data_IF_832774898845
#
_entry.id   IF_832774898845
#
_cell.length_a   1.000
_cell.length_b   1.000
_cell.length_c   1.000
_cell.angle_alpha   90.00
_cell.angle_beta   90.00
_cell.angle_gamma   90.00
#
_symmetry.space_group_name_H-M   'P 1'
#
loop_
_entity.id
_entity.type
_entity.pdbx_description
1 polymer ?
#
# COMPACT_ATOMS: atom_id res chain seq x y z
N UNK A 1 1.74 -23.77 12.74
CA UNK A 1 0.68 -22.79 13.00
C UNK A 1 0.52 -21.30 12.19
N UNK A 2 -0.35 -21.60 11.06
CA UNK A 2 -0.54 -21.04 9.71
C UNK A 2 -1.02 -19.46 10.53
N UNK A 3 -0.06 -18.41 10.20
CA UNK A 3 -0.84 -17.02 9.74
C UNK A 3 -1.01 -16.88 8.40
N UNK A 4 -2.43 -16.96 8.15
CA UNK A 4 -2.51 -16.09 6.82
C UNK A 4 -2.48 -14.79 6.60
N UNK A 5 -1.43 -14.45 5.71
CA UNK A 5 -1.61 -13.43 5.17
C UNK A 5 -3.28 -13.03 4.70
N UNK A 6 -3.77 -11.99 5.44
CA UNK A 6 -5.57 -11.70 5.32
C UNK A 6 -5.61 -10.21 4.39
N UNK A 7 -7.00 -10.54 3.80
CA UNK A 7 -7.49 -9.30 3.87
C UNK A 7 -7.42 -8.75 2.06
N UNK A 8 -8.81 -8.53 1.26
CA UNK A 8 -8.96 -7.69 -0.20
C UNK A 8 -9.72 -6.93 0.02
N UNK A 9 -11.46 -7.34 0.09
CA UNK A 9 -12.71 -6.07 -0.29
C UNK A 9 -13.04 -6.19 1.18
N UNK A 10 -13.36 -7.39 2.30
CA UNK A 10 -14.20 -6.72 3.61
C UNK A 10 -12.92 -5.90 4.42
N UNK A 11 -11.60 -5.99 4.46
CA UNK A 11 -10.82 -5.22 4.92
C UNK A 11 -9.53 -4.20 4.41
N UNK A 12 -9.55 -4.41 2.94
CA UNK A 12 -8.66 -3.73 2.28
C UNK A 12 -8.52 -2.85 1.41
N UNK A 13 -9.83 -2.08 1.17
CA UNK A 13 -9.82 -0.86 1.11
C UNK A 13 -8.87 0.59 1.24
N UNK A 14 -7.58 0.63 0.85
CA UNK A 14 -6.49 0.83 1.11
C UNK A 14 -6.59 1.90 2.16
N UNK A 15 -6.17 1.10 3.38
CA UNK A 15 -6.19 1.92 4.69
C UNK A 15 -4.40 1.44 4.84
N UNK A 16 -3.14 2.63 4.78
CA UNK A 16 -2.06 2.44 5.08
C UNK A 16 -2.44 2.00 6.12
N UNK A 17 -2.47 0.65 6.73
CA UNK A 17 -2.02 0.09 8.24
C UNK A 17 -3.04 0.19 9.23
N UNK A 18 -4.26 -0.95 9.02
CA UNK A 18 -4.88 -0.76 9.69
C UNK A 18 -4.04 -1.99 11.25
N UNK A 19 -2.91 -1.32 12.04
CA UNK A 19 -3.39 -1.45 13.00
C UNK A 19 -3.96 -2.28 13.90
N UNK A 20 -4.51 -3.18 14.74
CA UNK A 20 -5.63 -3.71 15.74
C UNK A 20 -5.05 -2.94 16.76
N UNK A 21 -6.01 -1.75 17.46
CA UNK A 21 -5.63 -0.85 18.51
C UNK A 21 -5.09 -0.39 19.68
N UNK A 22 -4.36 0.18 19.01
CA UNK A 22 -3.26 1.38 19.59
C UNK A 22 -3.47 2.60 18.88
N UNK A 23 -3.35 3.23 20.37
CA UNK A 23 -3.35 5.04 20.69
C UNK A 23 -2.37 5.75 19.71
N UNK A 24 -1.63 5.18 18.91
CA UNK A 24 -0.58 5.44 17.79
C UNK A 24 -1.21 5.95 16.17
N UNK A 25 -2.60 5.30 16.09
CA UNK A 25 -3.36 5.26 15.40
C UNK A 25 -4.35 7.02 14.76
N UNK A 26 -3.72 7.70 15.77
CA UNK A 26 -3.98 8.86 14.99
C UNK A 26 -3.12 10.03 14.09
N UNK A 27 -2.27 9.41 13.58
CA UNK A 27 -1.60 9.66 12.99
C UNK A 27 -0.82 9.39 11.61
N UNK A 28 -1.84 8.14 11.06
CA UNK A 28 -1.72 7.33 10.14
C UNK A 28 -3.09 7.19 9.32
N UNK A 29 -2.47 8.01 7.60
CA UNK A 29 -3.79 8.52 7.01
C UNK A 29 -4.82 7.38 6.35
N UNK A 30 -5.74 7.24 7.11
CA UNK A 30 -6.99 6.66 6.30
C UNK A 30 -7.00 6.27 5.00
N UNK A 31 -6.62 5.95 4.15
CA UNK A 31 -7.13 5.92 2.63
C UNK A 31 -8.02 6.71 2.05
N UNK A 32 -8.94 6.39 1.75
CA UNK A 32 -10.11 7.67 1.18
C UNK A 32 -10.26 8.85 1.69
N UNK A 33 -9.56 9.04 3.11
CA UNK A 33 -10.36 10.33 4.10
C UNK A 33 -8.85 11.21 3.59
N UNK A 34 -8.15 10.50 3.22
CA UNK A 34 -6.66 11.41 3.13
C UNK A 34 -6.56 12.32 1.84
N UNK A 35 -7.17 13.63 1.92
CA UNK A 35 -6.84 14.21 0.92
C UNK A 35 -6.98 15.72 1.29
N UNK A 36 -7.00 16.87 0.69
CA UNK A 36 -6.65 18.21 1.12
C UNK A 36 -7.94 18.66 1.38
N UNK A 37 -9.07 17.90 1.53
CA UNK A 37 -10.36 18.85 1.75
C UNK A 37 -10.99 18.81 3.21
N UNK A 38 -11.17 20.14 3.80
CA UNK A 38 -12.06 20.91 5.10
C UNK A 38 -13.24 19.16 5.36
N UNK A 39 -12.86 18.62 4.87
CA UNK A 39 -14.31 17.53 5.47
C UNK A 39 -14.48 17.64 6.87
N UNK A 40 -15.89 17.59 6.81
CA UNK A 40 -16.43 17.92 8.38
C UNK A 40 -16.30 16.56 9.24
N UNK A 41 -15.69 16.74 10.03
CA UNK A 41 -15.30 15.64 11.02
C UNK A 41 -16.38 14.18 11.44
N UNK A 42 -18.22 15.40 11.34
CA UNK A 42 -18.97 14.21 11.86
C UNK A 42 -19.83 13.38 10.78
N UNK A 43 -19.38 14.07 9.16
CA UNK A 43 -19.45 13.18 7.94
C UNK A 43 -18.19 11.99 7.61
N UNK A 44 -17.21 12.17 8.08
CA UNK A 44 -16.06 11.24 8.34
C UNK A 44 -16.33 10.38 8.80
N UNK A 45 -17.01 10.76 10.53
CA UNK A 45 -17.35 9.08 11.52
C UNK A 45 -18.02 8.57 11.23
N UNK A 46 -19.36 9.20 10.53
CA UNK A 46 -20.58 8.54 9.75
C UNK A 46 -19.97 7.52 8.54
N UNK A 47 -19.53 7.83 8.18
CA UNK A 47 -19.20 7.32 6.57
C UNK A 47 -17.97 5.94 7.23
N UNK A 48 -17.30 6.08 8.22
CA UNK A 48 -15.94 5.45 8.64
C UNK A 48 -17.24 4.32 9.21
N UNK A 49 -17.99 4.61 10.54
CA UNK A 49 -19.11 3.66 10.41
C UNK A 49 -19.65 2.81 9.59
N UNK A 50 -20.30 3.40 8.47
CA UNK A 50 -21.20 2.88 7.11
C UNK A 50 -19.86 1.31 6.65
N UNK A 51 -19.09 1.75 6.50
CA UNK A 51 -17.72 0.80 6.21
C UNK A 51 -17.39 -0.27 6.63
N UNK A 52 -17.66 0.44 8.48
CA UNK A 52 -17.27 -0.23 9.44
C UNK A 52 -18.46 -1.85 9.50
N UNK A 53 -19.52 -1.42 9.22
CA UNK A 53 -20.59 -1.87 9.43
C UNK A 53 -21.43 -2.76 8.02
N UNK A 54 -20.53 -2.77 7.12
CA UNK A 54 -20.78 -3.30 6.18
C UNK A 54 -19.52 -4.32 6.24
N UNK A 55 -18.34 -4.15 6.09
CA UNK A 55 -17.53 -5.19 7.09
C UNK A 55 -17.78 -6.35 7.50
N UNK A 56 -18.49 -5.84 8.91
CA UNK A 56 -18.79 -6.80 9.66
C UNK A 56 -20.23 -7.44 9.45
N UNK A 57 -21.11 -7.39 8.26
CA UNK A 57 -22.24 -7.61 7.46
C UNK A 57 -23.36 -7.37 8.68
N UNK A 58 -23.29 -6.05 9.22
CA UNK A 58 -24.47 -5.65 10.66
C UNK A 58 -24.73 -4.60 9.51
N UNK A 59 -24.78 -3.91 8.21
CA UNK A 59 -24.99 -3.15 7.56
C UNK A 59 -26.34 -3.74 7.32
N UNK A 60 -27.70 -2.83 7.90
CA UNK A 60 -29.33 -3.21 7.27
C UNK A 60 -29.92 -2.49 5.96
N UNK A 61 -28.88 -2.42 5.36
CA UNK A 61 -28.91 -2.01 4.19
C UNK A 61 -28.23 -1.92 2.76
N UNK A 62 -28.01 -1.57 1.80
CA UNK A 62 -27.50 -1.67 0.78
C UNK A 62 -26.32 -0.70 0.98
N UNK A 63 -25.13 -1.18 0.16
CA UNK A 63 -23.96 -0.29 0.23
C UNK A 63 -24.63 1.49 -0.54
N UNK A 64 -24.83 0.98 -1.32
CA UNK A 64 -25.08 2.00 -2.52
C UNK A 64 -26.28 3.29 -1.16
N UNK A 65 -27.27 2.06 -1.13
CA UNK A 65 -28.48 3.19 0.12
C UNK A 65 -27.70 4.18 0.90
N UNK A 66 -26.89 3.17 2.06
CA UNK A 66 -26.09 4.00 2.76
C UNK A 66 -25.03 5.13 2.38
N UNK A 67 -24.61 5.03 1.68
CA UNK A 67 -23.66 6.08 0.97
C UNK A 67 -24.39 7.51 -0.09
N UNK A 68 -25.71 6.85 -0.43
CA UNK A 68 -26.68 8.18 -1.50
C UNK A 68 -26.36 9.44 -0.55
N UNK A 69 -26.41 9.81 0.35
CA UNK A 69 -26.65 10.92 1.05
C UNK A 69 -25.27 11.69 0.73
N UNK A 70 -24.70 11.08 1.14
CA UNK A 70 -22.94 11.40 1.01
C UNK A 70 -22.22 11.82 -0.53
N UNK A 71 -23.10 10.76 -1.73
CA UNK A 71 -22.81 11.09 -2.95
C UNK A 71 -23.31 12.44 -3.03
N UNK A 72 -24.72 12.86 -3.19
CA UNK A 72 -25.40 13.77 -3.15
C UNK A 72 -24.74 15.27 -2.46
N UNK A 73 -24.51 15.33 -1.08
CA UNK A 73 -23.56 15.83 -0.69
C UNK A 73 -22.49 16.57 -0.88
N UNK A 74 -21.69 15.96 -2.48
CA UNK A 74 -20.22 16.13 -3.03
C UNK A 74 -19.32 15.52 -1.98
N UNK A 75 -19.37 14.38 -1.35
CA UNK A 75 -18.49 14.29 0.06
C UNK A 75 -17.54 12.75 -0.59
N UNK A 76 -16.37 13.34 -0.96
CA UNK A 76 -15.17 13.19 -1.78
C UNK A 76 -14.92 11.82 -1.20
N UNK A 77 -14.44 11.30 0.12
CA UNK A 77 -14.31 10.19 0.11
C UNK A 77 -15.19 8.79 -0.19
N UNK A 78 -16.43 9.05 -0.16
CA UNK A 78 -17.66 8.53 -0.30
C UNK A 78 -17.41 8.19 -2.01
N UNK A 79 -17.30 9.61 -2.84
CA UNK A 79 -17.08 9.61 -4.10
C UNK A 79 -15.83 8.87 -4.82
N UNK A 80 -14.95 8.70 -3.90
CA UNK A 80 -13.60 7.87 -4.36
C UNK A 80 -14.00 6.17 -3.69
N UNK A 81 -14.92 6.18 -2.94
CA UNK A 81 -15.13 4.51 -2.96
C UNK A 81 -16.20 4.15 -3.89
N UNK A 82 -16.93 4.86 -4.20
CA UNK A 82 -18.00 4.76 -5.04
C UNK A 82 -17.25 4.64 -6.50
N UNK A 83 -16.56 4.66 -6.62
CA UNK A 83 -15.32 4.71 -7.80
C UNK A 83 -15.22 3.43 -7.80
N UNK A 84 -14.57 3.17 -6.86
CA UNK A 84 -13.95 1.76 -6.76
C UNK A 84 -15.11 0.50 -6.50
N UNK A 85 -16.10 1.37 -6.18
CA UNK A 85 -17.39 -0.02 -6.04
C UNK A 85 -18.10 -0.50 -6.92
N UNK A 86 -18.28 0.44 -8.31
CA UNK A 86 -18.13 0.64 -9.50
C UNK A 86 -17.37 -0.44 -10.19
N UNK A 87 -15.96 0.07 -9.60
CA UNK A 87 -14.72 -0.99 -10.98
C UNK A 87 -14.70 -2.25 -10.51
N UNK A 88 -15.08 -2.92 -8.93
CA UNK A 88 -14.61 -4.31 -8.89
C UNK A 88 -16.38 -4.64 -8.46
N UNK A 89 -17.19 -4.18 -8.92
CA UNK A 89 -18.72 -4.67 -8.54
C UNK A 89 -18.90 -5.08 -7.19
N UNK A 90 -18.78 -4.13 -5.99
CA UNK A 90 -18.80 -4.65 -4.83
C UNK A 90 -20.13 -4.16 -4.32
N UNK A 91 -20.76 -4.96 -3.37
CA UNK A 91 -22.10 -5.65 -3.05
C UNK A 91 -23.30 -5.23 -4.14
N UNK A 92 -23.80 -4.39 -4.10
CA UNK A 92 -25.08 -4.06 -5.23
C UNK A 92 -24.51 -2.82 -6.13
N UNK A 93 -23.01 -2.51 -6.23
CA UNK A 93 -22.91 -1.42 -6.97
C UNK A 93 -22.37 -2.33 -8.64
N UNK A 94 -23.38 -2.08 -10.15
CA UNK A 94 -23.20 -2.59 -10.85
C UNK A 94 -21.41 -3.11 -11.28
N UNK A 95 -20.90 -3.55 -11.76
CA UNK A 95 -19.83 -3.32 -12.57
C UNK A 95 -20.19 -1.75 -13.88
N UNK A 96 -19.28 -0.64 -14.03
CA UNK A 96 -19.23 0.08 -14.80
C UNK A 96 -17.87 1.12 -14.70
N UNK A 97 -17.12 0.72 -15.48
CA UNK A 97 -15.67 0.94 -15.70
C UNK A 97 -15.22 2.95 -15.98
N UNK A 98 -16.97 2.89 -16.99
CA UNK A 98 -17.00 4.41 -17.23
C UNK A 98 -17.17 5.74 -15.77
N UNK A 99 -18.32 4.86 -15.00
CA UNK A 99 -18.99 5.66 -14.00
C UNK A 99 -17.82 5.95 -12.82
N UNK A 100 -17.41 4.48 -12.65
CA UNK A 100 -15.59 4.77 -12.22
C UNK A 100 -14.95 5.57 -12.46
N UNK A 101 -14.49 5.70 -13.89
CA UNK A 101 -13.41 6.81 -14.29
C UNK A 101 -14.28 8.19 -13.79
N UNK A 102 -15.53 8.09 -13.98
CA UNK A 102 -15.64 9.94 -13.81
C UNK A 102 -15.42 10.13 -12.17
N UNK A 103 -15.92 9.45 -11.55
CA UNK A 103 -15.83 9.37 -9.81
C UNK A 103 -14.46 9.58 -9.72
N UNK A 104 -13.28 8.53 -10.05
CA UNK A 104 -11.98 9.04 -9.41
C UNK A 104 -11.75 10.19 -10.60
N UNK A 105 -11.57 10.55 -11.44
CA UNK A 105 -11.15 11.65 -11.87
C UNK A 105 -11.10 12.84 -11.28
N UNK A 106 -12.89 13.24 -10.83
CA UNK A 106 -13.56 14.09 -9.78
C UNK A 106 -13.04 14.05 -8.38
N UNK A 107 -12.43 13.37 -7.79
CA UNK A 107 -11.62 13.16 -6.48
C UNK A 107 -10.27 13.24 -6.32
N UNK A 108 -9.47 12.84 -7.76
CA UNK A 108 -8.51 13.08 -7.94
C UNK A 108 -7.46 14.85 -7.96
N UNK A 109 -8.87 15.49 -8.63
CA UNK A 109 -8.64 16.99 -8.60
C UNK A 109 -8.64 18.00 -7.44
N UNK A 110 -8.69 16.53 -5.95
CA UNK A 110 -9.04 17.39 -4.42
C UNK A 110 -7.33 16.78 -3.79
N UNK A 111 -6.48 16.33 -4.81
CA UNK A 111 -5.21 15.45 -4.45
C UNK A 111 -5.67 14.09 -3.32
N UNK A 112 -6.29 13.39 -3.70
CA UNK A 112 -6.66 12.18 -2.93
C UNK A 112 -5.79 11.40 -3.60
N UNK A 113 -4.87 10.60 -3.22
CA UNK A 113 -3.71 9.36 -3.28
C UNK A 113 -4.44 8.29 -4.04
N UNK A 114 -5.68 7.88 -3.01
CA UNK A 114 -6.22 6.32 -3.65
C UNK A 114 -6.78 6.78 -5.13
N UNK A 115 -7.54 7.78 -5.49
CA UNK A 115 -7.95 7.76 -6.76
C UNK A 115 -6.78 8.38 -7.65
N UNK A 116 -6.05 8.71 -7.49
CA UNK A 116 -4.40 8.50 -8.12
C UNK A 116 -3.88 7.25 -8.57
N UNK A 117 -4.16 6.28 -7.57
CA UNK A 117 -3.59 4.97 -7.38
C UNK A 117 -4.48 4.18 -8.18
N UNK A 118 -5.81 4.15 -8.06
CA UNK A 118 -6.90 3.41 -8.92
C UNK A 118 -6.62 3.74 -10.23
N UNK A 119 -6.79 5.34 -10.39
CA UNK A 119 -6.42 6.02 -12.03
C UNK A 119 -5.43 5.24 -12.59
N UNK A 120 -4.43 5.20 -12.00
CA UNK A 120 -3.25 4.72 -12.37
C UNK A 120 -3.28 3.09 -12.80
N UNK A 121 -4.08 2.32 -12.96
CA UNK A 121 -4.23 1.03 -12.83
C UNK A 121 -5.80 0.81 -13.53
N UNK A 122 -6.14 1.76 -14.34
CA UNK A 122 -7.43 1.89 -14.68
C UNK A 122 -7.85 1.44 -15.93
N UNK A 123 -9.03 0.67 -16.38
CA UNK A 123 -8.87 -0.46 -17.50
C UNK A 123 -9.02 0.81 -18.60
N UNK A 124 -9.73 1.82 -18.34
CA UNK A 124 -10.08 2.74 -19.34
C UNK A 124 -8.99 3.82 -19.66
N UNK A 125 -7.77 4.03 -18.91
CA UNK A 125 -6.46 4.93 -18.48
C UNK A 125 -5.57 3.79 -19.76
N UNK A 126 -5.48 4.18 -20.92
CA UNK A 126 -5.07 3.88 -21.76
C UNK A 126 -3.41 4.34 -22.27
N UNK A 127 -3.27 5.77 -22.28
CA UNK A 127 -2.44 7.19 -22.38
C UNK A 127 -1.60 6.73 -21.57
N UNK A 128 -0.54 5.87 -21.99
CA UNK A 128 0.88 6.35 -20.96
C UNK A 128 0.90 7.57 -20.51
N UNK A 129 1.04 8.66 -20.46
CA UNK A 129 1.43 9.90 -20.28
C UNK A 129 0.12 9.89 -19.20
N UNK A 130 -0.67 10.32 -18.74
CA UNK A 130 -1.84 9.93 -18.06
C UNK A 130 -1.80 8.98 -17.26
N UNK A 131 -1.12 7.72 -17.49
CA UNK A 131 -0.87 6.67 -16.14
C UNK A 131 -0.12 7.03 -15.48
N UNK A 132 1.63 7.33 -15.76
CA UNK A 132 2.28 8.23 -15.23
C UNK A 132 2.20 9.09 -14.59
N UNK A 133 1.18 10.25 -15.74
CA UNK A 133 1.10 11.07 -14.21
C UNK A 133 0.25 10.81 -12.68
N UNK A 134 -0.61 9.93 -13.21
CA UNK A 134 -1.62 9.41 -12.01
C UNK A 134 -0.77 8.64 -10.92
N UNK A 135 0.13 7.85 -11.80
CA UNK A 135 1.23 7.01 -10.72
C UNK A 135 2.27 8.18 -9.96
N UNK A 136 2.73 8.99 -10.16
CA UNK A 136 3.64 9.87 -9.99
C UNK A 136 2.62 10.58 -8.77
N UNK A 137 2.08 11.37 -8.85
CA UNK A 137 0.57 12.09 -8.04
C UNK A 137 0.57 10.85 -6.83
N UNK A 138 0.03 9.92 -7.02
CA UNK A 138 -0.10 9.01 -6.37
C UNK A 138 0.86 8.81 -5.48
N UNK A 139 2.21 8.16 -5.77
CA UNK A 139 3.32 8.39 -5.10
C UNK A 139 3.68 9.21 -4.08
N UNK A 140 3.94 10.64 -4.98
CA UNK A 140 3.94 11.77 -4.08
C UNK A 140 2.90 12.05 -2.36
N UNK A 141 1.55 11.48 -2.85
CA UNK A 141 0.35 11.92 -1.88
C UNK A 141 0.36 10.24 -1.01
N UNK A 142 0.98 9.87 -1.10
CA UNK A 142 1.22 8.47 -0.22
C UNK A 142 1.25 7.42 -0.79
N UNK A 143 0.69 7.04 -1.84
CA UNK A 143 0.39 5.62 -2.48
C UNK A 143 1.17 4.84 -2.58
N UNK A 144 1.03 3.35 -1.49
CA UNK A 144 2.20 2.24 -1.30
C UNK A 144 2.46 1.57 -2.51
N UNK A 145 1.47 1.19 -3.44
CA UNK A 145 1.17 0.35 -4.55
C UNK A 145 2.12 1.65 -5.55
N UNK A 146 1.91 2.74 -6.19
CA UNK A 146 2.46 3.94 -6.70
C UNK A 146 3.77 3.99 -6.57
N UNK A 147 4.39 4.07 -5.13
CA UNK A 147 5.82 4.21 -4.72
C UNK A 147 6.63 3.00 -4.90
N UNK A 148 5.65 1.44 -4.73
CA UNK A 148 6.38 0.68 -5.22
C UNK A 148 6.24 0.79 -6.67
N UNK A 149 5.57 0.39 -7.45
CA UNK A 149 5.79 0.06 -9.15
C UNK A 149 6.47 1.47 -10.01
N UNK A 150 6.70 2.33 -9.21
CA UNK A 150 8.08 3.31 -10.00
C UNK A 150 9.45 2.97 -8.89
N UNK A 151 8.81 2.52 -8.27
CA UNK A 151 10.51 1.62 -7.98
C UNK A 151 11.21 0.31 -8.66
N UNK A 152 9.82 0.07 -8.83
CA UNK A 152 10.30 -1.41 -9.62
C UNK A 152 10.42 -1.23 -10.78
N UNK A 153 10.24 0.27 -11.64
CA UNK A 153 10.10 0.23 -13.17
C UNK A 153 11.59 1.40 -13.26
N UNK A 154 11.86 2.04 -11.70
CA UNK A 154 13.64 2.11 -11.84
C UNK A 154 14.72 1.51 -11.54
N UNK A 155 14.41 0.20 -10.75
CA UNK A 155 15.04 -1.36 -11.03
C UNK A 155 15.39 -1.53 -12.20
N UNK A 156 14.65 -1.87 -13.08
CA UNK A 156 14.31 -2.59 -14.32
C UNK A 156 15.15 -1.39 -15.32
N UNK A 157 15.39 -0.13 -15.55
CA UNK A 157 15.96 0.59 -15.72
C UNK A 157 17.26 1.53 -15.11
N UNK A 158 17.58 0.35 -13.90
CA UNK A 158 18.90 0.45 -13.33
C UNK A 158 18.86 2.04 -13.14
N UNK A 159 18.25 2.42 -12.68
CA UNK A 159 17.85 3.97 -11.50
C UNK A 159 18.18 3.65 -10.10
N UNK A 160 19.06 2.49 -9.82
CA UNK A 160 18.91 2.46 -8.30
C UNK A 160 18.76 3.13 -7.19
N UNK A 161 19.66 4.16 -7.57
CA UNK A 161 19.64 5.73 -6.45
C UNK A 161 18.26 6.13 -6.56
N UNK A 162 17.47 6.16 -7.09
CA UNK A 162 15.79 6.80 -7.49
C UNK A 162 14.88 5.56 -7.15
N UNK A 163 14.76 4.35 -7.29
CA UNK A 163 14.20 3.07 -6.57
C UNK A 163 14.64 3.23 -5.10
N UNK A 164 16.02 3.44 -4.55
CA UNK A 164 15.71 3.59 -3.26
C UNK A 164 15.28 4.95 -2.39
N UNK A 165 14.98 5.79 -3.03
CA UNK A 165 14.14 6.57 -2.45
C UNK A 165 12.88 6.28 -2.18
N UNK A 166 12.10 5.88 -2.78
CA UNK A 166 10.57 5.28 -2.93
C UNK A 166 10.63 4.04 -1.63
N UNK A 167 11.83 3.01 -2.08
CA UNK A 167 11.69 2.18 -1.22
C UNK A 167 11.85 2.27 0.31
N UNK A 168 13.03 3.05 0.61
CA UNK A 168 13.31 3.61 2.01
C UNK A 168 12.15 4.52 2.33
N UNK A 169 10.55 4.96 2.06
CA UNK A 169 9.78 5.44 2.89
C UNK A 169 8.66 4.76 2.63
N UNK A 170 8.88 3.55 1.98
CA UNK A 170 8.08 2.18 2.15
C UNK A 170 8.28 1.41 3.44
N UNK A 171 10.12 0.86 3.78
CA UNK A 171 10.43 0.58 4.35
C UNK A 171 9.90 1.02 5.84
N UNK A 172 10.26 2.16 6.27
CA UNK A 172 9.96 2.95 6.92
C UNK A 172 8.31 2.95 7.57
N UNK A 173 7.40 3.24 6.96
CA UNK A 173 6.08 2.78 6.69
C UNK A 173 5.88 1.42 7.53
N UNK A 174 6.20 0.20 7.18
CA UNK A 174 6.04 -0.74 7.28
C UNK A 174 6.61 -0.97 9.14
N UNK A 175 7.69 -0.33 9.53
CA UNK A 175 8.48 -0.32 10.11
C UNK A 175 8.13 -0.96 11.56
N UNK A 176 6.68 0.33 11.98
CA UNK A 176 5.85 0.37 13.33
C UNK A 176 5.20 -1.32 13.44
N UNK A 177 4.78 -2.19 12.71
CA UNK A 177 4.35 -3.29 12.50
C UNK A 177 5.49 -4.37 12.56
N UNK A 178 6.73 -4.20 12.30
CA UNK A 178 7.46 -5.05 12.71
C UNK A 178 8.55 -4.97 13.91
N UNK A 179 8.48 -3.36 14.70
CA UNK A 179 9.02 -3.37 15.64
C UNK A 179 8.36 -3.80 16.59
N UNK A 180 6.90 -4.23 16.61
CA UNK A 180 6.05 -4.81 17.63
C UNK A 180 6.32 -6.30 17.83
N UNK A 181 6.84 -6.57 16.33
CA UNK A 181 6.62 -8.56 16.17
C UNK A 181 8.29 -9.12 16.30
N UNK A 182 9.10 -8.24 16.32
CA UNK A 182 9.98 -9.01 16.87
C UNK A 182 10.85 -8.14 17.70
N UNK A 183 11.18 -8.14 18.97
CA UNK A 183 12.44 -7.80 19.85
C UNK A 183 13.98 -7.98 19.29
N UNK A 184 14.55 -6.67 18.96
CA UNK A 184 15.81 -6.71 17.62
C UNK A 184 17.26 -7.27 18.71
N UNK A 185 16.85 -8.23 19.82
CA UNK A 185 17.85 -8.65 21.22
C UNK A 185 18.83 -8.09 21.18
N UNK A 186 19.57 -8.52 22.30
CA UNK A 186 21.14 -7.48 22.89
C UNK A 186 22.07 -7.17 21.77
N UNK A 187 22.34 -8.16 20.93
CA UNK A 187 23.26 -7.63 20.11
C UNK A 187 22.90 -7.22 18.84
N UNK A 188 22.19 -6.57 18.26
CA UNK A 188 21.45 -5.76 17.67
C UNK A 188 21.64 -4.45 18.05
N UNK A 189 21.00 -4.43 19.51
CA UNK A 189 21.49 -3.07 20.45
C UNK A 189 22.93 -2.53 20.31
N UNK A 190 23.89 -3.47 20.98
CA UNK A 190 25.38 -3.57 20.65
C UNK A 190 25.71 -3.15 19.61
N UNK A 191 25.15 -3.36 18.23
CA UNK A 191 25.56 -2.94 17.22
C UNK A 191 25.03 -1.46 16.61
N UNK A 192 24.29 -1.08 16.92
CA UNK A 192 23.48 0.07 16.94
C UNK A 192 24.24 1.21 17.89
N UNK A 193 24.60 0.63 19.45
CA UNK A 193 24.97 1.05 20.03
C UNK A 193 26.56 1.74 19.39
N UNK A 194 27.30 0.85 18.76
CA UNK A 194 28.60 0.77 18.93
C UNK A 194 28.92 1.52 16.99
N UNK A 195 27.96 1.59 16.30
CA UNK A 195 28.01 2.25 15.18
C UNK A 195 27.40 3.92 15.76
N UNK A 196 26.42 4.41 16.82
CA UNK A 196 26.48 5.28 17.28
C UNK A 196 27.35 6.58 18.46
N UNK A 197 28.31 5.24 18.57
CA UNK A 197 29.74 5.95 19.95
C UNK A 197 30.52 5.88 18.91
N UNK A 198 30.38 5.50 17.71
CA UNK A 198 31.42 5.58 16.76
C UNK A 198 32.79 4.89 17.40
N UNK A 199 32.38 3.35 18.07
CA UNK A 199 33.55 2.97 18.26
C UNK A 199 34.73 2.24 17.73
N UNK A 200 35.51 1.60 17.87
CA UNK A 200 36.62 0.90 17.13
C UNK A 200 35.83 -0.59 16.70
N UNK A 201 34.81 -0.88 16.97
CA UNK A 201 33.87 -1.97 16.79
C UNK A 201 32.75 -1.55 15.71
N UNK A 202 32.82 -0.34 15.24
CA UNK A 202 31.41 0.73 14.65
C UNK A 202 31.46 -0.19 12.86
N UNK A 203 32.52 -0.53 12.11
CA UNK A 203 32.94 -1.03 11.17
C UNK A 203 32.74 -2.63 11.33
N UNK A 204 32.96 -3.02 12.31
CA UNK A 204 32.32 -4.56 12.53
C UNK A 204 30.87 -5.16 12.80
N UNK A 205 30.28 -3.48 13.28
CA UNK A 205 28.79 -3.67 13.91
C UNK A 205 28.03 -3.52 12.65
N UNK A 206 28.37 -2.44 11.43
CA UNK A 206 27.83 -2.06 10.15
C UNK A 206 27.56 -3.26 9.20
N UNK A 207 28.55 -4.61 9.73
CA UNK A 207 29.13 -5.48 8.58
C UNK A 207 27.85 -6.17 9.15
N UNK A 208 27.95 -6.55 10.20
CA UNK A 208 26.67 -7.46 11.16
C UNK A 208 25.41 -7.01 10.99
N UNK A 209 25.36 -6.11 10.94
CA UNK A 209 23.78 -5.36 10.77
C UNK A 209 23.32 -5.25 9.31
N UNK A 210 24.72 -5.77 7.84
CA UNK A 210 24.03 -5.70 7.02
C UNK A 210 23.93 -7.61 6.59
N UNK A 211 24.55 -7.93 7.47
CA UNK A 211 24.65 -9.92 7.33
C UNK A 211 22.70 -10.22 8.01
N UNK A 212 22.45 -9.68 9.26
CA UNK A 212 20.95 -9.28 10.14
C UNK A 212 20.14 -9.20 8.78
N UNK A 213 20.39 -7.82 7.98
CA UNK A 213 19.25 -7.35 7.18
C UNK A 213 18.98 -7.88 5.84
N UNK A 214 20.09 -8.93 5.39
CA UNK A 214 20.62 -9.63 4.62
C UNK A 214 19.23 -11.34 4.75
N UNK A 215 19.37 -11.36 6.33
CA UNK A 215 18.69 -12.63 7.01
C UNK A 215 17.25 -12.35 7.36
N UNK A 216 16.42 -11.12 6.50
CA UNK A 216 15.39 -10.47 7.07
C UNK A 216 14.51 -9.83 8.09
N UNK A 217 16.04 -9.54 8.58
CA UNK A 217 16.15 -8.38 10.14
C UNK A 217 15.69 -6.99 9.70
N UNK A 218 14.62 -6.75 9.60
CA UNK A 218 14.25 -5.53 8.71
C UNK A 218 14.60 -3.98 10.00
N UNK A 219 14.43 -4.26 10.94
CA UNK A 219 15.19 -2.89 11.81
C UNK A 219 16.76 -2.50 11.28
N UNK A 220 17.46 -4.15 11.10
CA UNK A 220 19.25 -4.14 10.42
C UNK A 220 18.80 -3.20 9.13
N UNK A 221 18.09 -3.80 7.99
CA UNK A 221 17.93 -3.12 6.65
C UNK A 221 17.54 -1.78 7.41
N UNK A 222 16.49 -1.18 7.73
CA UNK A 222 16.58 0.33 7.69
C UNK A 222 17.81 1.43 8.69
N UNK A 223 18.94 0.42 8.99
CA UNK A 223 20.00 1.00 9.48
C UNK A 223 21.22 1.23 8.15
N UNK A 224 20.88 0.40 7.55
CA UNK A 224 22.01 -0.15 6.58
C UNK A 224 21.29 1.04 5.47
N UNK A 225 20.05 1.28 5.60
CA UNK A 225 19.44 1.95 4.23
C UNK A 225 20.16 3.49 4.61
N UNK A 226 20.02 3.77 5.80
CA UNK A 226 20.53 5.55 6.28
C UNK A 226 22.04 5.59 6.43
N UNK A 227 22.80 4.44 6.64
CA UNK A 227 24.13 4.23 6.58
C UNK A 227 24.49 4.51 5.09
N UNK A 228 24.02 3.71 4.34
CA UNK A 228 24.16 3.88 3.09
C UNK A 228 23.67 5.77 2.67
N UNK A 229 22.86 6.13 2.73
CA UNK A 229 22.15 7.48 2.13
C UNK A 229 22.75 8.76 3.06
N UNK A 230 23.90 8.24 4.07
CA UNK A 230 24.29 9.10 4.75
C UNK A 230 25.73 9.30 4.60
N UNK A 231 26.34 8.20 3.50
CA UNK A 231 27.95 8.08 3.22
C UNK A 231 28.22 7.53 4.86
N UNK A 232 27.54 6.76 5.78
CA UNK A 232 28.37 6.20 6.74
C UNK A 232 28.41 4.79 6.65
N UNK A 233 28.35 4.26 5.87
CA UNK A 233 28.18 2.32 5.35
C UNK A 233 28.19 2.68 3.44
N UNK A 234 29.55 2.51 3.07
CA UNK A 234 29.28 2.21 1.65
C UNK A 234 29.75 0.69 1.45
N UNK A 235 29.95 0.06 2.14
CA UNK A 235 29.79 -1.42 1.69
C UNK A 235 28.60 -2.41 1.01
N UNK A 236 27.61 -1.46 0.21
CA UNK A 236 26.67 -1.88 0.20
C UNK A 236 26.41 -0.99 -1.27
N UNK A 237 26.46 -1.84 -2.41
CA UNK A 237 25.63 -0.81 -3.44
C UNK A 237 24.28 -0.14 -3.66
N UNK A 238 24.03 0.72 -4.45
CA UNK A 238 22.15 1.07 -3.95
C UNK A 238 21.68 0.10 -4.57
N UNK A 239 22.30 -0.82 -6.45
CA UNK A 239 21.93 -1.86 -6.38
C UNK A 239 21.13 -2.88 -5.21
N UNK A 240 22.50 -3.25 -5.09
CA UNK A 240 21.93 -4.16 -3.95
C UNK A 240 21.09 -3.79 -2.73
N UNK A 241 21.03 -2.54 -2.32
CA UNK A 241 20.11 -2.20 -1.19
C UNK A 241 18.62 -2.11 -2.11
N UNK A 242 18.52 -1.53 -3.32
CA UNK A 242 17.23 -1.75 -3.62
C UNK A 242 16.48 -3.33 -4.19
N UNK A 243 17.49 -4.33 -4.32
CA UNK A 243 16.80 -5.68 -4.21
C UNK A 243 16.30 -6.03 -2.91
N UNK A 244 17.41 -5.76 -2.20
CA UNK A 244 17.23 -5.93 -0.47
C UNK A 244 15.64 -5.32 -0.24
N UNK A 245 15.55 -4.16 -0.33
CA UNK A 245 14.29 -3.65 0.70
C UNK A 245 13.08 -4.13 -0.28
N UNK A 246 13.19 -3.85 -1.84
CA UNK A 246 11.91 -4.82 -2.64
C UNK A 246 11.56 -6.14 -1.80
N UNK A 247 12.35 -6.74 -1.53
CA UNK A 247 11.78 -8.25 -1.15
C UNK A 247 11.43 -7.58 0.27
N UNK A 248 11.59 -6.87 0.77
CA UNK A 248 10.62 -6.64 2.53
C UNK A 248 9.79 -6.32 2.05
N UNK A 249 9.15 -5.26 0.91
CA UNK A 249 7.85 -4.86 0.97
C UNK A 249 7.66 -5.80 0.17
N UNK A 250 7.94 -6.59 -1.41
CA UNK A 250 6.46 -7.57 -1.69
C UNK A 250 6.58 -8.76 -0.87
N UNK A 251 7.44 -9.11 0.64
CA UNK A 251 7.56 -10.37 1.23
C UNK A 251 6.70 -9.72 2.67
N UNK A 252 6.55 -8.49 3.20
CA UNK A 252 5.65 -7.41 3.53
C UNK A 252 4.39 -7.66 3.79
N UNK A 253 3.75 -7.06 4.49
CA UNK A 253 2.14 -6.52 5.00
C UNK A 253 1.53 -5.54 3.52
N UNK A 254 2.51 -5.22 3.15
CA UNK A 254 1.79 -4.57 2.16
C UNK A 254 1.32 -5.05 0.57
N UNK A 255 2.09 -6.32 0.51
CA UNK A 255 1.69 -7.56 -0.74
C UNK A 255 -0.32 -7.40 -0.27
N UNK A 256 -0.67 -7.22 -1.57
CA UNK A 256 -1.83 -7.65 -2.17
C UNK A 256 -1.90 -9.40 -2.49
N UNK A 257 -2.20 -10.10 -2.15
CA UNK A 257 -2.93 -11.23 -2.04
C UNK A 257 -3.52 -11.94 -3.07
N UNK A 258 -3.16 -11.84 -4.61
CA UNK A 258 -4.19 -12.49 -5.61
C UNK A 258 -4.54 -13.68 -4.78
N UNK A 259 -3.98 -14.69 -4.39
CA UNK A 259 -4.62 -16.02 -3.80
C UNK A 259 -5.96 -15.67 -2.82
N UNK A 260 -5.56 -14.43 -1.84
CA UNK A 260 -6.52 -13.91 -1.35
C UNK A 260 -7.79 -13.45 -1.51
N UNK A 261 -7.48 -12.40 -2.71
CA UNK A 261 -8.56 -12.26 -3.71
C UNK A 261 -9.82 -13.68 -4.14
N UNK A 262 -8.86 -14.51 -4.74
CA UNK A 262 -9.56 -15.60 -5.30
C UNK A 262 -10.61 -16.02 -4.19
N UNK A 263 -10.02 -16.83 -3.01
CA UNK A 263 -10.45 -17.25 -1.86
C UNK A 263 -11.29 -16.19 -1.19
N UNK A 264 -11.59 -15.10 -1.17
CA UNK A 264 -12.30 -14.41 -0.55
C UNK A 264 -13.83 -15.01 -1.15
N UNK A 265 -14.78 -14.96 0.20
CA UNK A 265 -16.16 -15.21 0.21
C UNK A 265 -17.18 -13.87 -0.02
N UNK A 266 -16.23 -12.68 -0.35
CA UNK A 266 -17.34 -11.53 -0.19
C UNK A 266 -17.83 -11.10 -1.73
N UNK A 267 -18.99 -10.41 -2.36
CA UNK A 267 -19.58 -10.01 -3.17
C UNK A 267 -18.42 -9.14 -4.07
N UNK A 268 -17.92 -9.10 -4.91
CA UNK A 268 -16.94 -8.59 -5.90
C UNK A 268 -16.68 -9.69 -7.13
N UNK A 269 -16.11 -8.84 -8.38
CA UNK A 269 -15.96 -8.86 -9.35
C UNK A 269 -14.38 -9.68 -9.17
N UNK A 270 -13.74 -10.67 -8.83
CA UNK A 270 -12.60 -11.66 -8.71
C UNK A 270 -12.26 -11.06 -10.01
N UNK A 271 -12.62 -11.22 -11.58
CA UNK A 271 -11.70 -11.26 -12.49
C UNK A 271 -11.39 -9.68 -13.00
N UNK A 272 -12.15 -9.35 -12.37
CA UNK A 272 -11.62 -7.46 -12.72
C UNK A 272 -10.88 -7.06 -11.36
N UNK A 273 -10.78 -7.80 -10.46
CA UNK A 273 -9.65 -7.32 -9.22
C UNK A 273 -8.26 -7.83 -9.45
N UNK A 274 -8.11 -9.16 -10.61
CA UNK A 274 -6.97 -9.51 -10.93
C UNK A 274 -6.48 -9.32 -12.21
N UNK A 275 -7.11 -8.32 -13.21
CA UNK A 275 -6.90 -7.74 -14.20
C UNK A 275 -6.01 -6.15 -13.57
N UNK A 276 -6.75 -5.95 -12.43
CA UNK A 276 -6.13 -4.93 -12.11
C UNK A 276 -5.14 -4.98 -11.40
N UNK A 277 -4.69 -6.07 -10.42
CA UNK A 277 -2.99 -6.77 -9.65
C UNK A 277 -2.35 -6.99 -11.29
N UNK A 278 -2.73 -7.19 -11.92
CA UNK A 278 -1.84 -7.39 -13.33
C UNK A 278 -1.16 -6.23 -13.73
N UNK A 279 -2.19 -5.02 -14.00
CA UNK A 279 -1.49 -3.61 -14.16
C UNK A 279 -0.61 -3.25 -13.22
N UNK A 280 -0.78 -3.38 -11.96
CA UNK A 280 -0.23 -3.41 -11.04
C UNK A 280 1.61 -4.26 -11.31
N UNK A 281 1.71 -4.90 -12.19
CA UNK A 281 2.73 -5.84 -12.25
C UNK A 281 2.76 -7.22 -11.48
N UNK A 282 1.49 -7.49 -10.76
CA UNK A 282 1.43 -9.05 -10.10
C UNK A 282 1.11 -10.16 -10.95
N UNK A 283 2.38 -11.36 -11.53
CA UNK A 283 3.07 -11.98 -11.68
C UNK A 283 1.73 -13.24 -11.09
N UNK A 284 1.60 -13.80 -10.18
CA UNK A 284 0.83 -14.46 -9.58
C UNK A 284 -1.06 -13.95 -10.25
N UNK A 285 -1.48 -12.88 -10.15
CA UNK A 285 -2.46 -12.66 -10.75
C UNK A 285 -2.69 -12.61 -12.53
N UNK A 286 -1.48 -12.62 -13.19
CA UNK A 286 -1.44 -12.96 -14.61
C UNK A 286 -1.38 -14.25 -14.63
N UNK A 287 -0.64 -15.12 -13.76
CA UNK A 287 -1.05 -16.93 -14.09
C UNK A 287 -2.22 -17.36 -13.46
N UNK A 288 -3.23 -16.50 -12.39
CA UNK A 288 -4.49 -16.46 -12.28
C UNK A 288 -5.61 -16.78 -13.46
N UNK A 289 -5.05 -15.44 -14.09
CA UNK A 289 -6.24 -14.80 -14.90
C UNK A 289 -5.92 -15.79 -16.71
N UNK A 290 -4.65 -16.87 -16.45
CA UNK A 290 -4.67 -17.49 -17.84
C UNK A 290 -5.38 -18.61 -17.49
N UNK A 291 -5.60 -19.04 -16.19
CA UNK A 291 -7.09 -19.89 -16.22
C UNK A 291 -8.62 -19.80 -15.82
N UNK A 292 -9.59 -19.61 -17.25
CA UNK A 292 -10.38 -19.50 -17.07
C UNK A 292 -11.44 -20.20 -15.73
N UNK A 293 -11.35 -21.34 -15.41
CA UNK A 293 -12.09 -21.98 -14.58
C UNK A 293 -12.19 -21.34 -13.24
N UNK A 294 -11.39 -20.68 -12.67
CA UNK A 294 -11.24 -19.47 -11.06
C UNK A 294 -12.15 -19.08 -11.36
N UNK A 295 -13.07 -18.11 -12.06
CA UNK A 295 -13.95 -17.08 -12.29
C UNK A 295 -15.55 -16.79 -12.54
#
# INVERSE_FOLDING_TARGET
MYFVTLFFFRHFLIQPLYISNESTIKVICRGWTCGNSKNNLTQNDNFIQIIRDYKENILNMSLSTALDKFLLDGFIPAISAAGLFHLFEIDDFSYNPQKSLELLKKCASDGYWACHEHLAFHPLITNPSEQDFHLHEGAKLGSVSSMYTIALNCIENEKYEEANNYLFHLLYAISGNWFQKRRAGLEYADDVKSILLNNNKSLHSWRDLKKKAKSGHLPAALWIFDGLRTGRFNEISAKEMAFLASNYVENGLLKTDALSALNSKDRFNKKEVMKYLVRMGDKVAEAFLSYPDFF
#
